data_IF_816465912167
#
_entry.id   IF_816465912167
#
_cell.length_a   1.000
_cell.length_b   1.000
_cell.length_c   1.000
_cell.angle_alpha   90.00
_cell.angle_beta   90.00
_cell.angle_gamma   90.00
#
_symmetry.space_group_name_H-M   'P 1'
#
loop_
_entity.id
_entity.type
_entity.pdbx_description
1 polymer ?
#
# COMPACT_ATOMS: atom_id res chain seq x y z
N UNK A 1 -13.46 9.33 3.08
CA UNK A 1 -12.00 8.68 3.70
C UNK A 1 -12.26 8.89 4.81
N UNK A 2 -11.91 10.19 5.41
CA UNK A 2 -11.80 10.82 6.78
C UNK A 2 -12.64 10.53 7.68
N UNK A 3 -13.77 10.34 7.56
CA UNK A 3 -15.57 9.52 7.97
C UNK A 3 -15.13 8.80 8.28
N UNK A 4 -14.80 7.73 7.25
CA UNK A 4 -14.74 6.42 7.46
C UNK A 4 -13.75 5.63 8.23
N UNK A 5 -12.67 6.20 7.97
CA UNK A 5 -11.40 6.09 9.47
C UNK A 5 -11.81 6.46 10.49
N UNK A 6 -12.38 6.94 10.42
CA UNK A 6 -13.05 7.66 12.27
C UNK A 6 -14.32 6.97 12.69
N UNK A 7 -14.63 5.98 11.66
CA UNK A 7 -15.85 5.23 12.10
C UNK A 7 -15.31 4.02 12.27
N UNK A 8 -14.25 3.38 11.72
CA UNK A 8 -13.55 2.17 12.13
C UNK A 8 -12.84 2.25 13.23
N UNK A 9 -12.15 3.44 13.78
CA UNK A 9 -11.51 3.87 14.89
C UNK A 9 -12.48 3.52 16.00
N UNK A 10 -13.42 4.37 15.64
CA UNK A 10 -14.91 4.10 17.09
C UNK A 10 -14.97 2.97 16.90
N UNK A 11 -15.21 1.89 15.99
CA UNK A 11 -15.20 0.88 16.46
C UNK A 11 -14.47 0.25 17.25
N UNK A 12 -13.23 0.20 16.99
CA UNK A 12 -12.09 -0.29 18.15
C UNK A 12 -12.04 0.42 19.39
N UNK A 13 -12.34 2.06 19.61
CA UNK A 13 -12.56 2.47 20.38
C UNK A 13 -13.35 1.77 21.82
N UNK A 14 -14.70 1.01 21.20
CA UNK A 14 -15.99 0.51 21.96
C UNK A 14 -15.45 -1.04 22.04
N UNK A 15 -14.35 -1.75 21.34
CA UNK A 15 -14.09 -2.89 21.52
C UNK A 15 -13.31 -3.12 22.84
N UNK A 16 -11.84 -1.69 22.96
CA UNK A 16 -11.15 -1.81 24.02
C UNK A 16 -11.76 -1.02 24.98
N UNK A 17 -13.03 -0.23 25.12
CA UNK A 17 -13.83 -0.56 26.32
C UNK A 17 -14.04 -1.51 26.71
N UNK A 18 -13.99 -2.73 26.62
CA UNK A 18 -14.72 -4.25 27.32
C UNK A 18 -13.26 -4.78 27.36
N UNK A 19 -12.15 -4.19 26.91
CA UNK A 19 -10.83 -4.95 26.94
C UNK A 19 -9.53 -4.45 26.61
N UNK A 20 -8.80 -4.71 28.22
CA UNK A 20 -7.18 -3.76 27.97
C UNK A 20 -6.36 -4.25 26.77
N UNK A 21 -6.15 -5.10 26.57
CA UNK A 21 -5.45 -5.63 25.10
C UNK A 21 -5.55 -6.75 24.63
N UNK A 22 -5.11 -6.50 23.92
CA UNK A 22 -5.05 -8.15 22.45
C UNK A 22 -4.08 -8.28 22.08
N UNK A 23 -3.46 -9.66 22.78
CA UNK A 23 -2.02 -10.05 22.56
C UNK A 23 -1.58 -8.76 22.91
N UNK A 24 -0.88 -8.01 23.61
CA UNK A 24 0.51 -7.16 23.80
C UNK A 24 -0.27 -5.88 23.06
N UNK A 25 -1.31 -5.79 22.08
CA UNK A 25 -1.46 -4.55 21.77
C UNK A 25 -2.66 -3.50 22.56
N UNK A 26 -2.36 -2.76 22.77
CA UNK A 26 -3.32 -1.91 23.68
C UNK A 26 -4.29 -0.51 22.72
N UNK A 27 -5.36 -0.02 22.95
CA UNK A 27 -5.97 0.92 22.11
C UNK A 27 -4.56 1.99 21.47
N UNK A 28 -3.58 2.78 22.26
CA UNK A 28 -2.75 3.50 22.07
C UNK A 28 -2.19 2.89 20.59
N UNK A 29 -1.69 1.61 20.12
CA UNK A 29 -0.95 1.20 19.62
C UNK A 29 -1.79 0.83 18.22
N UNK A 30 -3.50 0.75 18.17
CA UNK A 30 -4.11 0.82 17.42
C UNK A 30 -4.75 1.71 16.64
N UNK A 31 -4.63 3.09 17.59
CA UNK A 31 -4.57 4.52 16.73
C UNK A 31 -3.42 4.32 15.63
N UNK A 32 -2.26 4.42 16.29
CA UNK A 32 -1.24 4.67 15.84
C UNK A 32 -0.79 3.59 14.26
N UNK A 33 -1.63 1.94 14.58
CA UNK A 33 -1.79 1.25 13.33
C UNK A 33 -2.44 2.17 12.33
N UNK A 34 -4.19 2.71 12.77
CA UNK A 34 -4.44 3.33 12.11
C UNK A 34 -3.71 4.24 11.21
N UNK A 35 -3.37 5.18 12.05
CA UNK A 35 -2.54 6.55 11.70
C UNK A 35 -1.45 6.58 9.97
N UNK A 36 -0.64 5.08 10.70
CA UNK A 36 0.14 5.02 9.61
C UNK A 36 -0.38 4.22 8.19
N UNK A 37 -1.59 3.19 8.53
CA UNK A 37 -2.09 3.03 7.01
C UNK A 37 -2.52 3.41 6.31
N UNK A 38 -3.54 4.62 7.01
CA UNK A 38 -3.87 5.05 6.57
C UNK A 38 -2.91 6.60 5.89
N UNK A 39 -1.89 6.68 6.29
CA UNK A 39 -0.73 7.71 5.26
C UNK A 39 -0.02 7.12 4.52
N UNK A 40 0.03 5.46 4.54
CA UNK A 40 0.96 4.99 3.61
C UNK A 40 -0.17 4.75 2.60
N UNK A 41 -1.21 4.34 2.61
CA UNK A 41 -2.92 4.33 1.72
C UNK A 41 -2.70 5.90 0.87
N UNK A 42 -2.55 6.80 1.47
CA UNK A 42 -2.19 8.14 1.73
C UNK A 42 -1.55 8.33 0.46
N UNK A 43 -0.42 7.96 0.74
CA UNK A 43 1.26 8.27 0.24
C UNK A 43 1.19 7.70 -1.08
N UNK A 44 0.36 6.42 -1.14
CA UNK A 44 0.37 5.48 -2.61
C UNK A 44 -0.54 6.26 -3.31
N UNK A 45 -1.88 6.69 -2.78
CA UNK A 45 -2.87 7.04 -3.67
C UNK A 45 -2.70 8.06 -4.36
N UNK A 46 -2.32 9.48 -3.60
CA UNK A 46 -1.93 10.83 -3.88
C UNK A 46 -0.64 10.62 -5.03
N UNK A 47 0.69 9.63 -4.56
CA UNK A 47 1.77 10.01 -5.60
C UNK A 47 1.98 9.01 -6.56
N UNK A 48 1.64 7.68 -6.37
CA UNK A 48 1.47 6.75 -7.33
C UNK A 48 0.00 6.29 -7.47
N UNK A 49 -1.01 6.96 -7.58
CA UNK A 49 -2.36 6.25 -7.71
C UNK A 49 -2.71 5.14 -8.62
N UNK A 50 -1.69 5.86 -10.03
CA UNK A 50 -1.21 4.93 -11.43
C UNK A 50 -1.44 3.29 -11.01
N UNK A 51 -0.81 2.73 -10.16
CA UNK A 51 -0.25 1.89 -9.46
C UNK A 51 -1.97 1.08 -9.73
N UNK A 52 -2.73 1.10 -8.54
CA UNK A 52 -3.96 0.71 -8.74
C UNK A 52 -5.09 0.60 -9.72
N UNK A 53 -4.36 1.16 -11.27
CA UNK A 53 -4.84 0.75 -12.44
C UNK A 53 -4.80 0.45 -13.04
N UNK A 54 -3.48 -0.53 -12.89
CA UNK A 54 -1.99 -0.55 -14.06
C UNK A 54 -2.53 -2.03 -14.65
N UNK A 55 -3.26 -2.98 -14.21
CA UNK A 55 -4.12 -4.21 -14.95
C UNK A 55 -5.06 -3.78 -16.13
N UNK A 56 -5.59 -2.46 -15.25
CA UNK A 56 -6.55 -2.05 -16.41
C UNK A 56 -5.60 -1.18 -17.86
N UNK A 57 -4.42 -0.50 -17.32
CA UNK A 57 -3.74 -0.04 -18.38
C UNK A 57 -3.03 -0.76 -19.07
N UNK A 58 -2.79 -2.19 -18.74
CA UNK A 58 -2.42 -3.29 -19.71
C UNK A 58 -3.85 -3.95 -20.59
N UNK A 59 -5.13 -4.00 -19.85
CA UNK A 59 -5.87 -4.63 -20.48
C UNK A 59 -6.33 -4.05 -21.77
N UNK A 60 -6.10 -2.94 -21.57
CA UNK A 60 -7.31 -1.64 -22.21
C UNK A 60 -5.98 -1.25 -23.69
N UNK A 61 -4.83 -1.61 -23.30
CA UNK A 61 -3.66 -0.99 -24.89
C UNK A 61 -3.16 0.49 -23.92
N UNK A 62 -3.31 0.70 -23.11
CA UNK A 62 -2.98 2.18 -22.88
C UNK A 62 -1.19 2.30 -22.30
N UNK A 63 -0.78 1.43 -22.25
CA UNK A 63 1.14 1.51 -22.33
C UNK A 63 1.20 2.18 -23.37
N UNK A 64 0.61 1.90 -24.70
CA UNK A 64 0.84 2.19 -26.13
C UNK A 64 1.65 3.79 -26.18
N UNK A 65 0.67 4.81 -25.00
CA UNK A 65 0.85 6.20 -25.17
C UNK A 65 2.58 6.36 -24.04
N UNK A 66 2.24 5.09 -23.00
CA UNK A 66 3.43 5.50 -22.12
C UNK A 66 4.97 4.73 -22.87
N UNK A 67 4.71 4.03 -24.07
CA UNK A 67 5.78 3.83 -24.42
C UNK A 67 6.30 4.98 -25.52
N UNK A 68 5.59 5.72 -26.03
CA UNK A 68 5.93 6.73 -27.28
C UNK A 68 6.85 7.74 -26.43
N UNK A 69 7.14 7.67 -25.27
CA UNK A 69 8.01 9.20 -24.41
C UNK A 69 8.81 8.51 -23.81
N UNK A 70 10.28 9.28 -24.14
CA UNK A 70 11.43 8.91 -23.45
C UNK A 70 11.51 8.99 -22.38
N UNK A 71 10.65 8.29 -21.08
CA UNK A 71 10.07 8.33 -19.22
C UNK A 71 10.41 6.48 -19.27
N UNK A 72 10.80 6.60 -17.96
CA UNK A 72 10.44 5.70 -17.41
C UNK A 72 9.41 4.53 -17.44
N UNK A 73 8.32 3.82 -17.83
CA UNK A 73 7.49 3.50 -18.42
C UNK A 73 6.33 3.28 -17.06
N UNK A 74 7.08 2.44 -16.17
CA UNK A 74 6.92 2.12 -15.13
C UNK A 74 6.35 3.21 -14.40
N UNK A 75 7.43 4.39 -13.74
CA UNK A 75 7.60 5.43 -13.44
C UNK A 75 6.39 6.54 -13.73
N UNK A 76 6.31 7.04 -15.03
CA UNK A 76 5.08 7.56 -15.31
C UNK A 76 3.92 7.06 -15.32
N UNK A 77 3.71 5.59 -15.61
CA UNK A 77 2.00 5.05 -15.40
C UNK A 77 1.94 5.24 -13.50
N UNK A 78 2.89 5.05 -12.63
CA UNK A 78 2.69 5.39 -11.57
C UNK A 78 2.16 6.39 -11.18
N UNK A 79 2.78 7.41 -11.49
CA UNK A 79 2.63 9.15 -11.43
C UNK A 79 1.34 9.68 -12.29
N UNK A 80 0.35 8.96 -12.88
CA UNK A 80 -0.29 9.20 -14.10
C UNK A 80 -1.58 9.37 -13.36
N UNK A 81 -1.84 9.29 -12.04
CA UNK A 81 -3.20 9.34 -11.45
C UNK A 81 -2.93 9.71 -9.86
N UNK A 82 -4.10 10.70 -9.62
CA UNK A 82 -4.12 10.65 -7.94
C UNK A 82 -5.16 10.62 -7.32
N UNK A 83 -5.58 10.04 -6.15
CA UNK A 83 -6.91 10.13 -5.52
C UNK A 83 -7.37 11.51 -4.93
N UNK A 84 -7.81 12.55 -5.20
CA UNK A 84 -8.73 13.51 -4.61
C UNK A 84 -8.74 13.21 -3.12
N UNK A 85 -9.56 12.03 -3.01
CA UNK A 85 -10.12 11.49 -1.46
C UNK A 85 -9.34 10.98 -0.73
N UNK A 86 -8.07 10.68 -1.40
CA UNK A 86 -6.66 10.28 -0.56
C UNK A 86 -6.25 11.65 0.86
N UNK A 87 -6.04 12.75 0.34
CA UNK A 87 -5.82 13.56 1.15
C UNK A 87 -7.28 13.55 2.18
N UNK A 88 -8.34 13.10 2.46
CA UNK A 88 -8.57 13.30 4.13
C UNK A 88 -8.32 11.92 4.41
N UNK A 89 -7.50 11.02 3.69
CA UNK A 89 -6.66 9.62 4.46
C UNK A 89 -5.48 10.48 5.06
N UNK A 90 -4.96 11.03 4.25
CA UNK A 90 -3.88 11.60 4.72
C UNK A 90 -3.95 12.85 5.82
N UNK A 91 -4.45 13.90 6.06
CA UNK A 91 -5.31 14.40 7.27
C UNK A 91 -5.42 13.64 8.39
N UNK A 92 -5.96 12.57 8.29
CA UNK A 92 -6.87 11.63 9.13
C UNK A 92 -5.49 10.86 9.76
N UNK A 93 -4.16 10.29 9.00
CA UNK A 93 -3.28 10.08 9.60
C UNK A 93 -2.81 10.94 10.28
N UNK A 94 -2.08 12.39 9.88
CA UNK A 94 -1.44 13.44 10.35
C UNK A 94 -2.17 13.85 11.93
N UNK A 95 -3.57 14.03 11.74
CA UNK A 95 -4.32 14.56 13.12
C UNK A 95 -4.44 13.64 13.98
N UNK A 96 -4.48 11.88 13.42
CA UNK A 96 -3.91 11.14 14.67
C UNK A 96 -3.22 10.90 15.39
N UNK A 97 -2.09 10.93 15.00
CA UNK A 97 -0.99 11.18 15.13
C UNK A 97 -0.65 11.72 16.04
N UNK A 98 -0.99 13.07 15.58
CA UNK A 98 -0.38 14.11 16.91
C UNK A 98 -1.27 14.28 17.81
N UNK A 99 -2.50 14.01 18.20
CA UNK A 99 -3.24 13.88 19.15
C UNK A 99 -3.14 12.57 20.23
N UNK A 100 -2.74 11.62 19.58
CA UNK A 100 -2.28 10.24 20.57
C UNK A 100 -0.59 10.81 21.06
N UNK A 101 0.14 11.11 20.05
CA UNK A 101 1.68 11.10 20.67
C UNK A 101 2.14 12.30 20.71
N UNK A 102 1.69 13.31 20.15
CA UNK A 102 2.30 15.00 21.26
C UNK A 102 3.60 15.12 20.50
N UNK A 103 3.99 14.90 19.25
CA UNK A 103 5.49 14.29 18.99
C UNK A 103 6.17 15.55 19.10
N UNK A 104 7.44 15.50 19.15
CA UNK A 104 8.51 16.06 19.08
C UNK A 104 8.68 16.18 16.99
N UNK A 105 9.00 16.92 16.86
CA UNK A 105 9.56 17.18 15.51
C UNK A 105 10.16 16.22 14.95
N UNK A 106 11.20 15.71 16.01
CA UNK A 106 11.94 14.59 14.96
C UNK A 106 11.23 12.98 15.15
N UNK A 107 9.78 12.95 16.41
CA UNK A 107 9.46 11.96 16.15
C UNK A 107 7.91 11.75 14.71
N UNK A 108 7.48 13.14 14.37
CA UNK A 108 6.97 13.92 12.99
C UNK A 108 7.51 13.26 11.98
N UNK A 109 8.79 13.69 11.93
CA UNK A 109 10.17 13.50 10.59
C UNK A 109 9.90 11.76 10.55
N UNK A 110 10.05 11.15 11.72
CA UNK A 110 9.57 9.95 11.64
C UNK A 110 8.40 9.23 11.13
N UNK A 111 7.47 9.49 11.97
CA UNK A 111 6.52 9.21 11.28
C UNK A 111 5.97 9.36 9.73
N UNK A 112 6.71 10.55 9.03
CA UNK A 112 6.24 10.53 7.66
C UNK A 112 7.20 10.09 6.73
N UNK A 113 8.28 9.42 7.24
CA UNK A 113 9.16 8.10 6.72
C UNK A 113 8.68 7.31 6.80
N UNK A 114 7.86 6.70 7.67
CA UNK A 114 7.28 5.50 7.79
C UNK A 114 6.34 5.43 7.20
N UNK A 115 5.13 5.98 7.66
CA UNK A 115 4.16 6.16 6.45
C UNK A 115 4.03 6.22 4.80
N UNK A 116 5.62 7.00 4.37
CA UNK A 116 5.87 6.94 3.50
C UNK A 116 6.40 6.06 2.69
N UNK A 117 7.48 5.39 3.50
CA UNK A 117 7.82 3.48 2.98
C UNK A 117 6.78 3.08 3.09
N UNK A 118 6.04 2.86 4.03
CA UNK A 118 4.70 1.87 3.92
C UNK A 118 3.94 2.05 2.83
N UNK A 119 3.68 3.12 2.29
CA UNK A 119 3.18 3.27 1.07
C UNK A 119 3.79 2.89 -0.33
N UNK A 120 5.21 3.48 -0.19
CA UNK A 120 6.11 2.18 -1.35
C UNK A 120 5.84 0.80 -1.08
N UNK A 121 5.81 0.28 -0.34
CA UNK A 121 5.43 -1.01 -0.15
C UNK A 121 3.92 -1.33 -0.47
N UNK A 122 3.01 -0.89 -0.17
CA UNK A 122 1.80 -0.95 -0.66
C UNK A 122 1.67 -0.99 -2.41
N UNK A 123 2.41 0.60 -2.71
CA UNK A 123 2.63 0.71 -4.24
C UNK A 123 3.59 -0.20 -4.66
N UNK A 124 4.60 -1.07 -4.68
CA UNK A 124 5.39 -2.15 -5.01
C UNK A 124 4.24 -3.27 -4.98
N UNK A 125 3.97 -3.50 -4.49
CA UNK A 125 2.74 -4.65 -4.02
C UNK A 125 1.57 -4.80 -5.11
N UNK A 126 0.86 -3.54 -5.12
CA UNK A 126 -0.16 -3.28 -6.28
C UNK A 126 0.61 -3.60 -7.83
N UNK A 127 1.86 -2.98 -7.75
CA UNK A 127 2.77 -3.28 -9.54
C UNK A 127 2.91 -4.94 -9.59
N UNK A 128 3.25 -5.65 -7.99
CA UNK A 128 3.27 -7.08 -8.68
C UNK A 128 1.75 -7.37 -9.23
N UNK A 129 0.76 -7.54 -8.26
CA UNK A 129 -0.14 -7.53 -8.32
C UNK A 129 -0.99 -7.91 -9.70
N UNK A 130 -1.13 -6.24 -10.11
CA UNK A 130 -1.24 -5.67 -11.52
C UNK A 130 -0.50 -6.26 -12.62
N UNK A 131 0.89 -6.25 -12.57
CA UNK A 131 1.47 -6.76 -13.57
C UNK A 131 0.76 -8.20 -13.94
N UNK A 132 0.25 -8.94 -13.08
CA UNK A 132 0.04 -10.18 -13.54
C UNK A 132 -1.20 -9.97 -15.10
N UNK A 133 -1.42 -9.18 -14.87
CA UNK A 133 -2.27 -8.61 -15.98
C UNK A 133 -1.85 -9.07 -17.69
N UNK A 134 -0.18 -8.66 -17.89
CA UNK A 134 0.67 -9.41 -18.95
C UNK A 134 0.77 -10.66 -19.49
N UNK A 135 0.21 -11.47 -18.54
CA UNK A 135 0.40 -13.11 -18.82
C UNK A 135 -1.16 -13.51 -18.59
N UNK A 136 -1.84 -13.02 -17.47
CA UNK A 136 -3.63 -13.49 -17.31
C UNK A 136 -4.49 -12.70 -18.30
N UNK A 137 -4.11 -11.92 -19.01
CA UNK A 137 -4.74 -10.90 -19.29
C UNK A 137 -6.20 -9.92 -18.61
N UNK A 138 -7.36 -9.95 -18.61
CA UNK A 138 -7.91 -9.13 -17.88
C UNK A 138 -8.47 -9.80 -16.36
N UNK A 139 -7.07 -9.34 -15.47
CA UNK A 139 -6.81 -9.75 -13.97
C UNK A 139 -7.39 -8.64 -12.94
N UNK A 140 -7.92 -7.94 -13.60
CA UNK A 140 -8.14 -6.10 -12.85
C UNK A 140 -8.65 -7.05 -11.40
N UNK A 141 -9.50 -7.69 -11.38
CA UNK A 141 -10.52 -7.93 -10.08
C UNK A 141 -9.57 -8.92 -9.21
N UNK A 142 -8.67 -9.56 -9.62
CA UNK A 142 -7.84 -10.25 -8.61
C UNK A 142 -6.59 -8.92 -8.00
N UNK A 143 -6.09 -8.47 -9.26
CA UNK A 143 -5.59 -7.22 -8.85
C UNK A 143 -5.64 -6.47 -7.60
N UNK A 144 -7.12 -6.31 -7.82
CA UNK A 144 -7.77 -5.28 -6.83
C UNK A 144 -7.84 -5.95 -5.43
N UNK A 145 -8.73 -7.60 -5.21
CA UNK A 145 -8.88 -8.10 -4.12
C UNK A 145 -7.57 -8.55 -3.71
N UNK A 146 -6.53 -8.83 -4.37
CA UNK A 146 -5.29 -8.75 -3.32
C UNK A 146 -4.54 -7.30 -2.86
N UNK A 147 -4.68 -6.46 -3.37
CA UNK A 147 -4.24 -4.77 -2.90
C UNK A 147 -5.38 -4.94 -1.60
N UNK A 148 -6.68 -5.26 -1.80
CA UNK A 148 -7.92 -5.03 -0.50
C UNK A 148 -7.23 -6.24 0.32
N UNK A 149 -6.71 -7.19 -0.02
CA UNK A 149 -6.46 -8.25 1.24
C UNK A 149 -4.91 -7.28 1.79
N UNK A 150 -4.27 -6.90 1.52
CA UNK A 150 -2.97 -5.73 1.82
C UNK A 150 -3.13 -4.87 2.81
N UNK A 151 -4.27 -3.78 2.24
CA UNK A 151 -4.70 -3.09 2.91
C UNK A 151 -5.69 -3.62 4.33
N UNK A 152 -6.58 -4.58 4.12
CA UNK A 152 -7.54 -5.11 5.32
C UNK A 152 -6.81 -5.92 6.25
N UNK A 153 -5.52 -6.45 6.40
CA UNK A 153 -4.78 -6.95 7.03
C UNK A 153 -3.54 -6.30 8.00
N UNK A 154 -3.41 -4.71 7.04
CA UNK A 154 -2.97 -3.71 7.74
C UNK A 154 -3.66 -2.91 8.93
N UNK A 155 -5.01 -3.08 8.52
CA UNK A 155 -5.97 -2.51 9.56
C UNK A 155 -6.02 -3.15 11.10
N UNK A 156 -6.02 -4.56 10.76
CA UNK A 156 -5.93 -5.45 12.40
C UNK A 156 -4.63 -5.61 12.69
N UNK A 157 -4.67 -5.05 14.35
CA UNK A 157 -3.17 -5.43 14.82
C UNK A 157 -2.69 -6.90 14.70
N UNK A 158 -1.04 -7.04 14.89
CA UNK A 158 -0.73 -8.25 14.92
C UNK A 158 -0.87 -9.45 15.80
N UNK A 159 -1.75 -9.33 16.82
CA UNK A 159 -1.97 -9.71 18.08
C UNK A 159 -2.91 -10.58 17.52
N UNK A 160 -4.08 -9.97 16.63
CA UNK A 160 -4.97 -11.50 16.47
C UNK A 160 -4.40 -12.71 15.62
N UNK A 161 -3.32 -12.67 15.11
CA UNK A 161 -3.37 -13.77 13.70
C UNK A 161 -2.11 -14.66 14.51
N UNK A 162 -2.53 -15.55 14.13
CA UNK A 162 -1.58 -16.79 14.39
C UNK A 162 -0.08 -17.02 13.90
N UNK A 163 0.47 -17.75 14.54
CA UNK A 163 2.25 -17.61 13.97
C UNK A 163 2.31 -17.85 11.88
N UNK A 164 1.44 -19.45 12.03
CA UNK A 164 1.56 -19.81 10.40
C UNK A 164 0.68 -18.36 9.71
N UNK A 165 -0.11 -17.54 10.38
CA UNK A 165 -1.08 -16.46 9.45
C UNK A 165 0.12 -15.19 9.74
N UNK A 166 1.09 -15.38 10.47
CA UNK A 166 2.12 -13.93 10.64
C UNK A 166 3.14 -14.27 9.28
N UNK A 167 3.33 -15.81 9.13
CA UNK A 167 4.27 -15.92 8.15
C UNK A 167 3.46 -15.24 6.72
N UNK A 168 2.93 -15.54 6.58
CA UNK A 168 2.13 -15.42 5.11
C UNK A 168 2.33 -13.65 4.95
N UNK A 169 1.85 -13.34 6.33
CA UNK A 169 1.27 -11.34 6.68
C UNK A 169 3.14 -10.74 6.36
N UNK A 170 4.40 -11.63 6.24
CA UNK A 170 5.70 -11.43 6.63
C UNK A 170 6.11 -11.13 5.13
N UNK A 171 5.38 -12.28 3.94
CA UNK A 171 5.93 -12.90 2.84
C UNK A 171 5.26 -12.30 1.77
N UNK A 172 3.84 -13.07 1.85
CA UNK A 172 3.39 -13.08 0.62
C UNK A 172 2.37 -11.85 0.81
N UNK A 173 2.06 -11.27 1.39
CA UNK A 173 0.83 -10.34 1.28
C UNK A 173 1.70 -8.70 2.20
N UNK A 174 2.61 -8.47 2.37
CA UNK A 174 3.61 -7.73 3.39
C UNK A 174 2.98 -6.77 4.43
N UNK A 175 1.75 -7.04 5.03
CA UNK A 175 1.03 -6.24 6.12
C UNK A 175 1.50 -5.88 6.81
N UNK A 176 2.43 -7.18 7.60
CA UNK A 176 3.69 -6.61 8.34
C UNK A 176 4.58 -5.51 8.60
N UNK A 177 5.07 -5.47 7.21
CA UNK A 177 5.76 -4.14 6.96
C UNK A 177 5.19 -2.44 6.59
N UNK A 178 3.51 -3.02 5.94
CA UNK A 178 3.48 -2.04 5.27
C UNK A 178 2.10 -0.92 7.43
N UNK A 179 2.31 -1.93 8.19
CA UNK A 179 1.61 -1.52 9.68
C UNK A 179 2.25 -2.02 11.01
N UNK A 180 2.90 -3.31 10.96
CA UNK A 180 3.53 -3.72 12.41
C UNK A 180 4.75 -3.21 12.54
N UNK A 181 5.80 -3.56 11.63
CA UNK A 181 7.13 -2.89 11.76
C UNK A 181 7.05 -1.17 11.81
N UNK A 182 6.26 -0.44 11.21
CA UNK A 182 6.25 0.90 11.01
C UNK A 182 5.73 1.31 12.69
N UNK A 183 4.64 0.63 13.59
CA UNK A 183 4.10 1.04 14.44
C UNK A 183 4.92 0.21 15.86
N UNK A 184 5.86 -0.24 15.17
CA UNK A 184 7.19 -1.18 16.48
C UNK A 184 8.38 0.08 16.46
N UNK A 185 8.39 0.75 15.13
CA UNK A 185 9.91 1.55 15.54
C UNK A 185 9.20 2.90 15.69
N UNK A 186 8.44 3.30 16.12
CA UNK A 186 6.70 4.57 16.65
C UNK A 186 7.13 4.31 18.45
N UNK A 187 7.02 3.10 18.58
CA UNK A 187 7.17 3.20 20.06
C UNK A 187 8.42 2.66 20.78
N UNK A 188 9.50 1.73 19.82
CA UNK A 188 10.55 1.48 20.46
C UNK A 188 11.48 1.43 19.18
N UNK A 189 12.33 2.67 18.92
CA UNK A 189 13.18 2.91 17.82
C UNK A 189 14.35 1.81 18.25
N UNK A 190 14.24 0.68 16.84
CA UNK A 190 15.87 -0.22 16.76
C UNK A 190 16.44 0.28 15.74
N UNK A 191 17.28 0.72 15.28
CA UNK A 191 17.97 0.81 13.93
C UNK A 191 18.21 -0.21 12.88
N UNK A 192 17.91 -1.34 13.76
CA UNK A 192 17.97 -2.68 13.17
C UNK A 192 16.20 -2.82 12.37
N UNK A 193 15.26 -2.71 12.79
CA UNK A 193 13.99 -2.16 12.27
C UNK A 193 13.54 -1.61 10.91
N UNK A 194 14.57 -0.10 11.48
CA UNK A 194 14.36 0.43 10.75
C UNK A 194 14.89 0.36 9.14
N UNK A 195 16.27 -0.02 9.03
CA UNK A 195 16.86 -1.17 8.03
C UNK A 195 16.29 -2.28 7.40
N UNK A 196 15.81 -3.14 7.96
CA UNK A 196 14.88 -4.05 7.83
C UNK A 196 13.55 -3.72 6.99
N UNK A 197 13.28 -2.50 7.37
CA UNK A 197 11.68 -1.80 6.66
C UNK A 197 12.35 -1.87 5.45
N UNK A 198 13.69 -0.54 5.71
CA UNK A 198 14.09 -0.19 4.13
C UNK A 198 14.45 -1.11 3.05
N UNK A 199 15.47 -1.96 3.71
CA UNK A 199 15.32 -3.26 2.55
C UNK A 199 14.58 -4.14 2.35
N UNK A 200 13.75 -4.10 3.00
CA UNK A 200 12.32 -4.84 2.23
C UNK A 200 11.59 -3.94 1.07
N UNK A 201 11.37 -2.79 2.02
CA UNK A 201 11.07 -1.68 1.00
C UNK A 201 11.25 -1.77 -0.41
N UNK A 202 12.73 -1.51 -0.63
CA UNK A 202 13.82 -1.75 -1.36
C UNK A 202 13.59 -3.20 -2.07
N UNK A 203 13.84 -4.10 -1.71
CA UNK A 203 13.59 -5.27 -2.47
C UNK A 203 12.40 -5.41 -3.11
N UNK A 204 11.34 -5.46 -2.09
CA UNK A 204 10.04 -5.88 -3.05
C UNK A 204 9.53 -4.51 -4.31
N UNK A 205 10.37 -3.49 -3.99
CA UNK A 205 10.37 -2.47 -5.42
C UNK A 205 10.91 -2.98 -6.24
N UNK A 206 11.84 -2.73 -6.22
CA UNK A 206 12.93 -4.01 -7.26
C UNK A 206 12.57 -4.82 -7.97
N UNK A 207 11.56 -5.83 -6.97
CA UNK A 207 11.21 -7.05 -7.41
C UNK A 207 9.73 -6.47 -8.60
N UNK A 208 8.76 -5.48 -7.43
CA UNK A 208 8.20 -4.98 -8.72
C UNK A 208 8.34 -4.38 -9.96
N UNK A 209 9.88 -3.80 -10.08
CA UNK A 209 10.19 -3.24 -11.23
C UNK A 209 10.56 -4.52 -12.42
N UNK A 210 10.90 -5.30 -11.77
CA UNK A 210 11.60 -6.31 -12.58
C UNK A 210 10.49 -6.97 -13.18
N UNK A 211 9.24 -7.65 -12.56
CA UNK A 211 8.43 -8.24 -12.56
C UNK A 211 7.75 -7.12 -13.98
N UNK A 212 7.60 -6.06 -13.81
CA UNK A 212 6.77 -5.01 -14.49
C UNK A 212 7.63 -5.12 -16.07
N UNK A 213 8.70 -4.89 -16.37
CA UNK A 213 9.39 -4.94 -17.24
C UNK A 213 9.70 -6.23 -17.67
N UNK A 214 9.49 -7.85 -17.44
CA UNK A 214 9.59 -8.71 -17.83
C UNK A 214 8.26 -9.48 -18.27
N UNK A 215 6.78 -8.40 -17.76
CA UNK A 215 5.62 -8.44 -18.20
C UNK A 215 5.47 -7.44 -19.54
N UNK A 216 6.04 -6.83 -19.47
CA UNK A 216 6.16 -5.73 -20.69
C UNK A 216 6.64 -6.22 -21.72
N UNK A 217 7.63 -7.13 -21.87
CA UNK A 217 8.42 -7.71 -22.81
C UNK A 217 6.98 -8.81 -23.70
N UNK A 218 5.99 -8.84 -23.39
CA UNK A 218 4.77 -10.34 -23.61
C UNK A 218 3.82 -9.19 -23.75
N UNK A 219 3.89 -7.68 -23.81
CA UNK A 219 2.39 -6.38 -23.70
C UNK A 219 1.98 -6.82 -25.52
N UNK A 220 0.85 -6.60 -25.64
CA UNK A 220 0.21 -6.69 -27.20
C UNK A 220 -0.27 -5.48 -26.92
N UNK A 221 -0.13 -4.35 -28.33
CA UNK A 221 -0.62 -3.24 -28.36
C UNK A 221 -2.30 -3.33 -28.60
N UNK A 222 -2.90 -2.56 -27.85
CA UNK A 222 -4.55 -2.05 -28.42
C UNK A 222 -4.77 -2.07 -29.76
N UNK A 223 -3.91 -1.53 -30.39
CA UNK A 223 -4.19 -1.53 -32.06
C UNK A 223 -4.40 -3.26 -33.16
N UNK A 224 -4.01 -3.99 -32.14
CA UNK A 224 -3.82 -4.80 -33.21
C UNK A 224 -5.93 -5.68 -33.05
N UNK A 225 -6.39 -4.93 -32.05
CA UNK A 225 -8.21 -5.32 -31.81
C UNK A 225 -8.94 -5.10 -32.56
N UNK A 226 -8.26 -3.07 -33.11
CA UNK A 226 -10.03 -2.48 -33.66
C UNK A 226 -9.79 -3.38 -35.18
N UNK A 227 -8.70 -3.75 -36.12
CA UNK A 227 -8.73 -3.88 -37.80
C UNK A 227 -9.87 -5.06 -37.65
N UNK A 228 -10.54 -5.91 -37.02
CA UNK A 228 -11.22 -7.02 -37.08
C UNK A 228 -12.82 -7.24 -36.98
N UNK A 229 -12.96 -5.49 -37.03
CA UNK A 229 -15.16 -5.79 -37.25
C UNK A 229 -14.96 -4.62 -38.36
N UNK A 230 -15.28 -5.67 -39.45
CA UNK A 230 -16.08 -5.08 -40.80
C UNK A 230 -15.68 -6.40 -41.35
N UNK A 231 -16.48 -7.33 -41.20
CA UNK A 231 -17.27 -8.03 -42.77
C UNK A 231 -18.13 -9.02 -42.30
#
# INVERSE_FOLDING_TARGET
MFINNLMLLFFWWILFARMESLNGWGFGHIRILYAVVSGAFASQALLFGGSLSLSKAIAEGRLDFYLTLPKPVLLHVLISRSSPSAWGDLAFALITFVLVSSPSLGKMIGFLILMFTAGTVMTAFAVLAHSLSFWLGRSERLADQLTEALLSFSLYPEGIFSTATRLVLYTLIPAGFVSYLPVRILHEFTAANLVLLLIFAAGIGTLARFVFYEGLKRYQSGNLVVINVID
#
